data_IF_339276660464
#
_entry.id   IF_339276660464
#
_cell.length_a   1.000
_cell.length_b   1.000
_cell.length_c   1.000
_cell.angle_alpha   90.00
_cell.angle_beta   90.00
_cell.angle_gamma   90.00
#
_symmetry.space_group_name_H-M   'P 1'
#
loop_
_entity.id
_entity.type
_entity.pdbx_description
1 polymer ?
#
# COMPACT_ATOMS: atom_id res chain seq x y z
N UNK A 1 25.88 -56.86 -16.97
CA UNK A 1 24.85 -56.08 -16.60
C UNK A 1 24.81 -55.09 -15.43
N UNK A 2 25.76 -54.93 -15.13
CA UNK A 2 25.96 -54.08 -13.66
C UNK A 2 25.78 -52.76 -13.52
N UNK A 3 25.88 -52.05 -14.57
CA UNK A 3 26.32 -50.35 -14.92
C UNK A 3 24.81 -49.67 -14.68
N UNK A 4 23.97 -50.26 -15.58
CA UNK A 4 22.05 -49.86 -15.44
C UNK A 4 22.04 -49.61 -14.25
N UNK A 5 22.06 -50.73 -13.11
CA UNK A 5 21.32 -50.48 -11.80
C UNK A 5 21.88 -49.25 -11.01
N UNK A 6 23.09 -49.19 -11.22
CA UNK A 6 23.96 -48.17 -10.41
C UNK A 6 23.55 -46.80 -10.81
N UNK A 7 23.11 -46.30 -12.26
CA UNK A 7 22.51 -44.89 -12.60
C UNK A 7 21.39 -44.92 -12.03
N UNK A 8 20.26 -46.22 -11.65
CA UNK A 8 18.83 -45.61 -11.38
C UNK A 8 19.27 -45.42 -10.15
N UNK A 9 20.09 -45.86 -9.06
CA UNK A 9 20.04 -45.95 -7.80
C UNK A 9 20.33 -44.46 -7.28
N UNK A 10 21.29 -44.02 -8.22
CA UNK A 10 21.80 -42.40 -8.01
C UNK A 10 21.01 -41.33 -8.54
N UNK A 11 20.24 -41.67 -9.32
CA UNK A 11 19.38 -40.74 -9.90
C UNK A 11 18.00 -40.73 -8.97
N UNK A 12 17.33 -42.09 -8.43
CA UNK A 12 16.69 -42.30 -7.09
C UNK A 12 16.81 -41.30 -5.77
N UNK A 13 18.40 -41.04 -5.38
CA UNK A 13 18.96 -40.41 -4.26
C UNK A 13 18.83 -39.11 -4.50
N UNK A 14 19.50 -38.78 -5.98
CA UNK A 14 19.57 -37.22 -6.62
C UNK A 14 18.09 -36.60 -6.19
N UNK A 15 17.08 -37.51 -6.67
CA UNK A 15 15.91 -37.07 -6.79
C UNK A 15 15.35 -36.91 -5.25
N UNK A 16 15.33 -37.60 -4.26
CA UNK A 16 15.30 -37.56 -3.00
C UNK A 16 16.02 -36.90 -2.30
N UNK A 17 17.35 -36.34 -2.24
CA UNK A 17 18.04 -34.85 -1.79
C UNK A 17 17.31 -33.60 -2.27
N UNK A 18 16.47 -33.65 -3.70
CA UNK A 18 16.16 -32.62 -4.02
C UNK A 18 14.60 -32.61 -3.39
N UNK A 19 14.04 -33.25 -3.31
CA UNK A 19 12.65 -33.34 -2.45
C UNK A 19 13.04 -32.78 -0.83
N UNK A 20 14.25 -33.08 0.22
CA UNK A 20 14.47 -32.38 1.19
C UNK A 20 15.43 -31.21 0.85
N UNK A 21 16.07 -30.75 -0.19
CA UNK A 21 16.28 -29.19 0.06
C UNK A 21 15.36 -28.48 -0.42
N UNK A 22 14.24 -28.53 -0.79
CA UNK A 22 13.02 -27.52 -0.68
C UNK A 22 12.64 -27.31 0.86
N UNK A 23 13.00 -26.17 1.61
CA UNK A 23 12.28 -25.48 2.58
C UNK A 23 11.33 -25.58 2.20
N UNK A 24 10.03 -26.45 2.46
CA UNK A 24 8.55 -26.18 2.75
C UNK A 24 8.74 -25.00 3.61
N UNK A 25 7.77 -23.92 3.19
CA UNK A 25 7.49 -22.88 4.15
C UNK A 25 7.77 -21.89 5.79
N UNK A 26 9.28 -21.54 5.10
CA UNK A 26 9.83 -21.11 6.39
C UNK A 26 10.22 -19.32 6.15
N UNK A 27 9.04 -18.53 4.61
CA UNK A 27 10.07 -17.52 5.02
C UNK A 27 8.73 -16.42 5.33
N UNK A 28 7.40 -17.11 4.96
CA UNK A 28 6.43 -16.08 5.40
C UNK A 28 6.29 -15.50 6.66
N UNK A 29 6.94 -16.40 7.95
CA UNK A 29 6.20 -15.89 9.09
C UNK A 29 7.74 -15.02 9.71
N UNK A 30 8.83 -14.87 9.44
CA UNK A 30 9.45 -13.96 9.58
C UNK A 30 9.23 -12.46 9.18
N UNK A 31 8.66 -12.43 7.77
CA UNK A 31 8.29 -11.07 7.37
C UNK A 31 6.93 -10.76 8.23
N UNK A 32 6.10 -10.96 8.25
CA UNK A 32 5.29 -10.64 8.73
C UNK A 32 5.46 -10.37 10.24
N UNK A 33 6.24 -10.59 10.93
CA UNK A 33 6.71 -9.72 12.06
C UNK A 33 7.17 -8.24 11.74
N UNK A 34 8.29 -8.26 10.80
CA UNK A 34 8.50 -6.99 10.46
C UNK A 34 7.34 -5.84 9.54
N UNK A 35 6.31 -6.21 9.18
CA UNK A 35 5.19 -5.58 8.84
C UNK A 35 4.21 -5.53 9.82
N UNK A 36 3.94 -4.37 11.22
CA UNK A 36 3.16 -4.20 11.92
C UNK A 36 1.83 -3.32 11.02
N UNK A 37 0.95 -3.55 10.56
CA UNK A 37 -0.44 -3.06 10.19
C UNK A 37 -0.53 -2.00 11.89
N UNK A 38 -1.39 -0.55 11.83
CA UNK A 38 -1.48 0.24 12.37
C UNK A 38 -3.34 0.11 12.67
N UNK A 39 -3.31 0.43 13.63
CA UNK A 39 -4.99 1.25 14.01
C UNK A 39 -4.82 2.88 14.01
N UNK A 40 -4.20 3.34 12.94
CA UNK A 40 -3.99 5.12 12.91
C UNK A 40 -5.19 5.75 11.86
N UNK A 41 -5.87 6.20 12.05
CA UNK A 41 -7.50 6.80 11.41
C UNK A 41 -7.46 8.36 11.62
N UNK A 42 -8.08 9.16 10.66
CA UNK A 42 -8.45 10.52 10.29
C UNK A 42 -10.00 10.06 10.28
N UNK A 43 -10.17 11.85 10.32
CA UNK A 43 -12.06 11.87 9.92
C UNK A 43 -12.07 12.85 8.84
N UNK A 44 -13.14 12.75 8.08
CA UNK A 44 -13.61 13.53 7.21
C UNK A 44 -13.01 14.82 6.97
N UNK A 45 -13.05 15.57 8.09
CA UNK A 45 -12.41 16.91 7.99
C UNK A 45 -11.41 16.82 7.92
N UNK A 46 -10.41 16.36 8.51
CA UNK A 46 -9.11 16.23 8.06
C UNK A 46 -8.62 15.85 6.51
N UNK A 47 -9.51 14.98 5.79
CA UNK A 47 -9.11 14.64 4.43
C UNK A 47 -9.84 15.96 3.96
N UNK A 48 -10.62 16.49 4.02
CA UNK A 48 -10.86 17.97 3.43
C UNK A 48 -9.75 18.72 3.55
N UNK A 49 -9.14 18.98 4.30
CA UNK A 49 -8.16 19.57 5.01
C UNK A 49 -6.92 19.39 3.94
N UNK A 50 -6.83 17.84 3.97
CA UNK A 50 -5.63 17.55 2.90
C UNK A 50 -5.92 17.76 1.49
N UNK A 51 -6.92 17.38 0.92
CA UNK A 51 -7.14 17.78 -0.36
C UNK A 51 -7.07 18.83 -0.82
N UNK A 52 -7.57 20.26 -0.03
CA UNK A 52 -6.86 21.27 -0.28
C UNK A 52 -5.81 21.93 0.04
N UNK A 53 -5.00 21.30 0.90
CA UNK A 53 -3.41 22.32 1.65
C UNK A 53 -2.56 20.88 1.20
N UNK A 54 -3.00 19.85 0.39
CA UNK A 54 -2.14 18.62 0.81
C UNK A 54 -1.55 18.48 1.69
N UNK A 55 -0.47 17.00 1.73
CA UNK A 55 0.07 16.57 2.99
C UNK A 55 1.66 17.41 2.97
N UNK A 56 2.25 17.71 3.93
CA UNK A 56 3.63 18.25 3.61
C UNK A 56 4.60 17.06 3.34
N UNK A 57 4.60 16.08 3.55
CA UNK A 57 5.26 14.98 3.09
C UNK A 57 5.19 14.98 1.14
N UNK A 58 3.88 15.24 1.02
CA UNK A 58 3.58 14.84 -0.72
C UNK A 58 3.74 16.29 -1.20
N UNK A 59 3.54 17.32 -0.24
CA UNK A 59 3.72 18.73 -1.24
C UNK A 59 5.24 18.87 -1.02
N UNK A 60 5.95 18.17 -0.46
CA UNK A 60 7.45 18.82 -0.52
C UNK A 60 8.20 17.37 -2.02
N UNK A 61 7.70 16.42 -2.29
CA UNK A 61 7.72 15.41 -3.30
C UNK A 61 6.99 16.03 -4.55
N UNK A 62 6.06 17.05 -4.57
CA UNK A 62 5.06 17.59 -5.80
C UNK A 62 6.33 18.77 -5.84
N UNK A 63 6.85 19.13 -5.10
CA UNK A 63 8.21 20.17 -5.52
C UNK A 63 9.04 19.95 -6.01
N UNK A 64 9.80 18.82 -5.74
CA UNK A 64 10.85 17.71 -5.78
C UNK A 64 10.42 17.48 -7.74
N UNK A 65 9.70 17.00 -7.87
CA UNK A 65 9.12 15.67 -8.76
C UNK A 65 8.61 17.20 -10.38
N UNK A 66 8.19 18.66 -9.71
CA UNK A 66 7.63 19.40 -10.55
C UNK A 66 8.92 20.31 -10.82
N UNK A 67 10.06 19.90 -10.22
CA UNK A 67 11.13 21.02 -10.07
C UNK A 67 10.76 22.75 -9.82
N UNK A 68 9.47 22.86 -8.71
CA UNK A 68 9.27 23.78 -8.37
C UNK A 68 8.33 24.43 -8.86
N UNK A 69 7.77 24.02 -10.39
CA UNK A 69 6.62 24.28 -11.20
C UNK A 69 5.20 24.41 -10.41
N UNK A 70 5.07 23.17 -10.09
CA UNK A 70 3.80 23.26 -8.78
C UNK A 70 3.63 23.88 -7.45
N UNK A 71 2.46 24.46 -6.97
CA UNK A 71 2.39 25.11 -5.76
C UNK A 71 1.35 23.92 -5.57
N UNK A 72 1.02 23.45 -4.47
CA UNK A 72 -0.12 22.88 -3.88
C UNK A 72 -1.69 23.28 -4.03
N UNK A 73 -1.40 25.06 -3.58
CA UNK A 73 -2.31 25.96 -4.08
C UNK A 73 -3.48 25.64 -5.00
N UNK A 74 -3.11 25.02 -5.76
CA UNK A 74 -3.97 24.75 -7.34
C UNK A 74 -4.90 23.50 -7.22
N UNK A 75 -5.03 23.01 -5.67
CA UNK A 75 -5.50 21.65 -5.59
C UNK A 75 -4.85 20.21 -5.44
N UNK A 76 -5.03 19.75 -4.29
CA UNK A 76 -3.59 18.24 -4.14
C UNK A 76 -4.14 17.40 -5.27
N UNK A 77 -5.39 16.88 -5.71
CA UNK A 77 -5.21 16.27 -6.65
C UNK A 77 -4.68 16.46 -8.13
N UNK A 78 -5.29 17.51 -8.06
CA UNK A 78 -4.72 18.08 -9.90
C UNK A 78 -3.43 18.06 -9.59
N UNK A 79 -2.54 18.97 -8.77
CA UNK A 79 -0.86 18.25 -8.44
C UNK A 79 -0.78 17.11 -8.80
N UNK A 80 -1.02 16.30 -7.98
CA UNK A 80 -1.07 14.89 -8.03
C UNK A 80 -0.64 14.50 -9.72
N UNK A 81 -2.00 14.72 -10.25
CA UNK A 81 -1.91 14.46 -11.67
C UNK A 81 -0.86 15.00 -12.50
N UNK A 82 -0.83 15.92 -12.21
CA UNK A 82 0.32 16.80 -13.02
C UNK A 82 1.58 15.88 -12.98
N UNK A 83 2.18 15.50 -11.48
CA UNK A 83 3.41 14.92 -11.07
C UNK A 83 3.34 13.46 -11.86
N UNK A 84 1.94 12.85 -12.16
CA UNK A 84 2.02 11.22 -12.69
C UNK A 84 2.02 11.62 -14.53
N UNK A 85 1.53 12.93 -14.82
CA UNK A 85 1.91 13.11 -16.16
C UNK A 85 2.91 13.44 -16.57
N UNK A 86 3.76 14.04 -15.78
CA UNK A 86 5.55 14.11 -15.91
C UNK A 86 6.02 13.04 -15.49
N UNK A 87 5.83 11.82 -14.89
CA UNK A 87 6.08 10.56 -14.80
C UNK A 87 5.99 10.08 -16.13
N UNK A 88 4.96 10.10 -16.69
CA UNK A 88 4.19 9.07 -18.25
C UNK A 88 5.65 9.95 -19.34
N UNK A 89 6.18 11.14 -19.28
CA UNK A 89 6.67 12.09 -20.20
C UNK A 89 8.04 12.13 -20.32
N UNK A 90 8.25 11.72 -19.04
CA UNK A 90 9.56 11.53 -18.61
C UNK A 90 10.35 10.28 -17.39
N UNK A 91 9.82 9.56 -17.99
CA UNK A 91 10.32 8.00 -16.72
C UNK A 91 11.92 8.36 -16.14
N UNK A 92 12.76 8.74 -17.16
CA UNK A 92 13.87 8.62 -16.94
C UNK A 92 14.64 9.94 -15.78
N UNK A 93 13.81 11.09 -16.45
CA UNK A 93 14.20 12.53 -15.14
C UNK A 93 13.38 11.93 -13.62
N UNK A 94 12.45 11.73 -13.60
CA UNK A 94 11.42 10.95 -12.57
C UNK A 94 12.35 10.22 -11.83
N UNK A 95 12.73 9.04 -12.29
CA UNK A 95 13.63 8.06 -11.81
C UNK A 95 14.67 8.61 -11.33
N UNK A 96 15.59 9.47 -12.26
CA UNK A 96 16.33 10.34 -10.72
C UNK A 96 16.34 10.78 -10.21
N UNK A 97 15.39 11.68 -10.24
CA UNK A 97 14.92 12.83 -8.79
C UNK A 97 14.93 11.83 -7.56
N UNK A 98 13.78 10.91 -7.77
CA UNK A 98 13.63 10.02 -6.64
C UNK A 98 14.63 9.27 -6.09
N UNK A 99 15.85 8.78 -7.48
CA UNK A 99 17.22 7.53 -6.81
C UNK A 99 18.08 8.62 -5.88
N UNK A 100 18.12 10.20 -6.31
CA UNK A 100 18.55 10.86 -5.37
C UNK A 100 18.45 11.31 -4.07
N UNK A 101 17.09 11.74 -4.03
CA UNK A 101 16.73 11.11 -2.62
C UNK A 101 16.59 10.30 -1.55
N UNK A 102 16.35 8.96 -2.54
CA UNK A 102 16.54 7.68 -1.32
C UNK A 102 18.33 7.61 -1.47
N UNK A 103 19.56 7.69 -2.57
CA UNK A 103 20.57 8.02 -1.95
C UNK A 103 21.23 8.19 -0.90
N UNK A 104 20.31 9.00 -0.28
CA UNK A 104 20.94 9.59 1.04
C UNK A 104 20.68 9.11 2.58
N UNK A 105 19.81 8.63 2.12
CA UNK A 105 19.10 7.86 3.78
C UNK A 105 18.43 6.69 3.10
N UNK A 106 18.50 5.91 2.33
CA UNK A 106 17.79 4.85 1.85
C UNK A 106 18.40 3.86 0.71
N UNK A 107 19.53 3.75 1.18
CA UNK A 107 20.62 2.88 0.17
C UNK A 107 19.89 1.35 -0.08
N UNK A 108 19.63 0.80 0.19
CA UNK A 108 18.28 -0.52 -0.34
C UNK A 108 17.19 0.23 -1.37
N UNK A 109 16.24 1.08 -0.85
CA UNK A 109 15.46 1.57 -1.50
C UNK A 109 16.05 1.92 -3.11
N UNK A 110 17.31 2.79 -2.56
CA UNK A 110 17.62 3.09 -4.46
C UNK A 110 18.40 2.23 -5.07
N UNK A 111 19.25 1.22 -4.39
CA UNK A 111 19.72 0.09 -5.52
C UNK A 111 18.49 -0.75 -6.00
N UNK A 112 17.73 -0.74 -5.59
CA UNK A 112 15.94 -1.91 -5.73
C UNK A 112 15.51 -0.96 -6.82
N UNK A 113 15.25 0.45 -6.62
CA UNK A 113 14.49 1.33 -7.96
C UNK A 113 15.77 0.98 -9.35
N UNK A 114 17.34 1.40 -8.99
CA UNK A 114 18.11 1.31 -9.72
C UNK A 114 17.98 -0.38 -10.99
N UNK A 115 17.79 -1.32 -9.76
CA UNK A 115 17.91 -2.94 -10.20
C UNK A 115 16.47 -3.19 -11.00
N UNK A 116 15.20 -2.86 -10.29
CA UNK A 116 14.29 -2.98 -11.25
C UNK A 116 14.11 -2.35 -12.19
N UNK A 117 14.39 -1.54 -12.18
CA UNK A 117 13.96 -0.18 -13.42
C UNK A 117 14.69 -0.74 -14.79
N UNK A 118 16.16 -1.26 -14.49
CA UNK A 118 16.96 -1.88 -15.71
C UNK A 118 16.57 -3.24 -16.20
N UNK A 119 16.16 -3.90 -15.38
CA UNK A 119 16.24 -5.64 -15.80
C UNK A 119 14.62 -5.98 -15.87
N UNK A 120 13.49 -5.50 -14.94
CA UNK A 120 12.34 -5.92 -14.67
C UNK A 120 10.70 -5.41 -15.31
N UNK A 121 11.40 -3.67 -15.18
CA UNK A 121 9.94 -2.90 -15.25
C UNK A 121 9.98 -1.32 -15.59
N UNK A 122 8.87 -1.01 -15.58
CA UNK A 122 9.29 0.70 -15.94
C UNK A 122 8.93 0.76 -14.67
N UNK A 123 8.92 2.36 -14.74
CA UNK A 123 9.23 2.88 -13.18
C UNK A 123 7.69 2.71 -12.65
N UNK A 124 6.46 2.83 -12.63
CA UNK A 124 5.31 2.97 -12.29
C UNK A 124 5.41 1.38 -11.51
N UNK A 125 5.98 0.35 -11.88
CA UNK A 125 6.06 -1.08 -11.20
C UNK A 125 7.25 -1.24 -10.31
N UNK A 126 8.07 -0.68 -11.05
CA UNK A 126 9.13 -0.25 -9.41
C UNK A 126 8.74 0.24 -8.20
N UNK A 127 8.16 1.54 -8.49
CA UNK A 127 7.29 2.17 -7.47
C UNK A 127 5.96 0.86 -6.19
N UNK A 128 5.65 0.36 -7.47
CA UNK A 128 4.87 -0.53 -6.42
C UNK A 128 5.52 -1.77 -5.88
N UNK A 129 6.49 -2.26 -6.51
CA UNK A 129 7.14 -3.42 -5.92
C UNK A 129 8.30 -2.77 -4.44
N UNK A 130 8.89 -1.59 -5.10
CA UNK A 130 9.61 -0.98 -4.03
C UNK A 130 8.50 -0.70 -2.51
N UNK A 131 7.29 -0.62 -2.47
CA UNK A 131 6.21 -0.25 -1.63
C UNK A 131 6.66 -1.74 -1.06
N UNK A 132 6.34 -3.08 -1.19
CA UNK A 132 6.34 -4.44 -0.98
C UNK A 132 7.75 -4.83 -0.56
N UNK A 133 8.56 -3.32 0.01
CA UNK A 133 10.23 -3.86 0.33
C UNK A 133 10.17 -3.51 2.23
N UNK A 134 10.64 -4.15 2.89
CA UNK A 134 10.49 -3.69 3.76
C UNK A 134 11.48 -2.95 4.52
N UNK A 135 12.28 -2.56 4.29
CA UNK A 135 12.84 -1.19 3.93
C UNK A 135 12.56 -0.26 4.03
N UNK A 136 11.44 0.41 3.24
CA UNK A 136 10.69 1.65 3.20
C UNK A 136 9.44 1.71 3.58
N UNK A 137 8.74 0.08 3.52
CA UNK A 137 7.05 -0.03 3.93
C UNK A 137 6.74 1.24 4.99
N UNK A 138 7.42 0.68 5.97
CA UNK A 138 7.82 0.96 7.51
C UNK A 138 7.71 2.38 8.24
N UNK A 139 8.79 3.11 7.18
CA UNK A 139 9.62 3.99 7.16
C UNK A 139 8.40 5.00 6.17
N UNK A 140 7.76 5.00 5.26
CA UNK A 140 6.88 5.74 4.87
C UNK A 140 5.61 5.66 5.44
N UNK A 141 4.80 4.19 5.84
CA UNK A 141 3.49 4.25 6.29
C UNK A 141 3.71 5.54 7.92
N UNK A 142 5.42 4.97 8.42
CA UNK A 142 5.07 5.93 9.29
C UNK A 142 5.39 7.99 9.54
N UNK A 143 5.70 8.09 8.36
CA UNK A 143 6.20 9.28 7.88
C UNK A 143 4.51 10.07 7.42
N UNK A 144 3.91 9.03 6.61
CA UNK A 144 2.49 9.41 6.21
C UNK A 144 1.41 9.19 7.86
N UNK A 145 1.90 8.64 8.80
CA UNK A 145 1.13 8.65 9.94
C UNK A 145 1.41 10.02 10.59
N UNK A 146 0.42 10.24 11.43
CA UNK A 146 0.17 11.42 12.72
C UNK A 146 0.31 12.61 11.67
N UNK A 147 -0.48 13.45 10.90
CA UNK A 147 -0.13 14.45 10.22
C UNK A 147 -1.58 15.93 10.51
N UNK A 148 -2.09 14.97 11.55
CA UNK A 148 -3.60 16.08 12.22
C UNK A 148 -3.55 17.69 11.75
N UNK A 149 -3.58 18.11 11.02
CA UNK A 149 -4.32 18.07 9.44
C UNK A 149 -3.42 19.15 8.71
N UNK A 150 -2.26 18.61 8.26
CA UNK A 150 -1.05 19.44 7.43
C UNK A 150 0.10 20.11 8.06
N UNK A 151 0.36 19.98 8.89
CA UNK A 151 1.27 21.08 9.91
C UNK A 151 2.95 20.08 10.25
N UNK A 152 2.89 19.03 9.90
CA UNK A 152 3.99 18.23 10.30
C UNK A 152 5.29 18.49 9.39
N UNK A 153 6.65 18.89 10.64
CA UNK A 153 7.82 19.45 9.93
C UNK A 153 8.73 18.15 9.60
N UNK A 154 9.23 18.29 8.68
CA UNK A 154 9.52 17.00 8.13
C UNK A 154 11.21 16.90 8.32
N UNK A 155 11.42 15.52 8.77
CA UNK A 155 12.66 15.20 9.09
C UNK A 155 13.82 14.86 7.76
N UNK A 156 14.78 15.07 7.86
CA UNK A 156 15.28 15.10 6.49
C UNK A 156 15.39 13.94 5.72
N UNK A 157 14.84 12.47 6.64
CA UNK A 157 14.72 11.26 6.10
C UNK A 157 13.14 10.95 5.32
N UNK A 158 12.41 12.33 5.77
CA UNK A 158 11.06 11.94 5.31
C UNK A 158 11.17 13.27 4.28
N UNK A 159 12.26 13.79 3.84
CA UNK A 159 12.52 14.87 2.93
C UNK A 159 13.60 14.03 1.33
N UNK A 160 14.00 12.80 2.05
CA UNK A 160 14.17 12.07 1.47
C UNK A 160 13.66 11.10 0.58
N UNK A 161 12.79 10.53 1.01
CA UNK A 161 11.53 9.63 0.22
C UNK A 161 10.26 10.55 -0.40
N UNK A 162 10.28 11.52 -0.16
CA UNK A 162 9.05 12.56 -0.02
C UNK A 162 8.05 12.04 -1.38
N UNK A 163 9.75 12.32 -2.85
CA UNK A 163 9.83 12.21 -4.14
C UNK A 163 9.11 10.54 -4.71
N UNK A 164 9.78 9.42 -3.69
CA UNK A 164 9.05 8.49 -3.92
C UNK A 164 7.65 8.55 -3.37
N UNK A 165 7.41 8.95 -2.13
CA UNK A 165 6.04 8.80 -1.49
C UNK A 165 5.11 9.06 -2.45
N UNK A 166 5.11 10.35 -3.47
CA UNK A 166 4.50 11.05 -4.03
C UNK A 166 4.32 10.79 -5.60
N UNK A 167 5.30 10.20 -6.08
CA UNK A 167 5.30 9.16 -7.61
C UNK A 167 4.22 7.85 -7.07
N UNK A 168 4.58 7.45 -6.37
CA UNK A 168 4.15 6.54 -5.91
C UNK A 168 2.23 6.42 -5.41
N UNK A 169 2.19 7.61 -4.73
CA UNK A 169 0.61 7.74 -5.08
C UNK A 169 -0.06 8.27 -5.77
N UNK A 170 0.77 9.04 -6.88
CA UNK A 170 0.28 9.18 -8.33
C UNK A 170 0.19 7.94 -9.18
N UNK A 171 0.75 7.16 -9.08
CA UNK A 171 0.77 5.88 -9.82
C UNK A 171 -0.07 5.21 -9.44
N UNK A 172 -0.62 4.77 -8.25
CA UNK A 172 -1.57 4.15 -7.71
C UNK A 172 -3.22 4.92 -8.14
N UNK A 173 -2.87 6.20 -8.11
CA UNK A 173 -4.39 6.84 -8.68
C UNK A 173 -4.51 6.52 -9.90
N UNK A 174 -3.27 6.84 -10.67
CA UNK A 174 -3.89 7.30 -12.31
C UNK A 174 -3.82 5.98 -13.66
N UNK A 175 -2.53 5.09 -12.55
CA UNK A 175 -1.84 4.39 -14.02
C UNK A 175 -3.08 2.96 -14.31
N UNK A 176 -3.44 3.28 -15.46
CA UNK A 176 -4.49 2.56 -15.92
C UNK A 176 -4.48 1.16 -15.84
N UNK A 177 -2.97 0.60 -15.95
CA UNK A 177 -2.69 -0.84 -15.93
C UNK A 177 -2.74 -1.47 -14.10
N UNK A 178 -3.51 -1.12 -13.47
CA UNK A 178 -2.91 -0.95 -12.03
C UNK A 178 -4.93 -0.55 -11.67
N UNK A 179 -6.11 -1.02 -12.27
CA UNK A 179 -7.15 -1.03 -11.98
C UNK A 179 -8.18 -1.04 -10.32
N UNK A 180 -8.90 -0.45 -10.05
CA UNK A 180 -9.46 -0.57 -8.69
C UNK A 180 -10.04 -1.93 -8.63
N UNK A 181 -9.59 -2.49 -7.75
CA UNK A 181 -10.70 -3.66 -7.28
C UNK A 181 -12.12 -3.39 -6.24
N UNK A 182 -12.91 -4.20 -6.42
CA UNK A 182 -14.18 -3.98 -6.38
C UNK A 182 -14.98 -4.51 -5.38
N UNK A 183 -14.10 -5.85 -4.78
CA UNK A 183 -15.17 -6.64 -4.03
C UNK A 183 -14.31 -6.83 -2.21
N UNK A 184 -14.94 -7.43 -1.34
CA UNK A 184 -14.13 -7.11 -0.03
C UNK A 184 -13.10 -7.88 -0.10
N UNK A 185 -12.51 -6.89 0.88
CA UNK A 185 -10.70 -7.39 1.13
C UNK A 185 -11.00 -7.12 3.07
N UNK A 186 -9.83 -7.61 3.56
CA UNK A 186 -9.81 -8.39 4.99
C UNK A 186 -8.48 -7.43 5.33
N UNK A 187 -7.99 -6.84 6.66
CA UNK A 187 -7.18 -6.02 6.97
C UNK A 187 -7.21 -6.37 8.82
N UNK A 188 -6.31 -7.36 9.03
CA UNK A 188 -5.97 -7.61 10.26
C UNK A 188 -4.89 -6.68 10.92
N UNK A 189 -4.99 -6.06 12.40
CA UNK A 189 -4.32 -5.12 12.70
C UNK A 189 -4.18 -5.33 14.56
N UNK A 190 -2.79 -6.28 14.46
CA UNK A 190 -2.16 -6.94 15.27
C UNK A 190 -1.47 -6.00 16.33
N UNK A 191 -1.88 -6.83 17.95
CA UNK A 191 -1.43 -5.91 18.93
C UNK A 191 -1.27 -4.39 19.13
N UNK A 192 -2.69 -4.10 18.43
CA UNK A 192 -3.04 -2.70 18.77
C UNK A 192 -2.81 -2.15 20.92
N UNK A 193 -1.57 -1.55 21.42
CA UNK A 193 -1.15 -1.31 22.23
C UNK A 193 -2.88 -1.10 23.33
N UNK A 194 -3.87 0.09 22.81
CA UNK A 194 -4.67 0.58 23.54
C UNK A 194 -6.15 -0.08 22.58
N UNK A 195 -6.44 -0.81 22.60
CA UNK A 195 -7.63 -1.50 22.10
C UNK A 195 -8.58 -0.47 21.82
N UNK A 196 -8.90 -0.06 23.04
CA UNK A 196 -10.40 0.25 23.67
C UNK A 196 -10.62 1.70 22.96
N UNK A 197 -9.54 2.42 23.04
CA UNK A 197 -9.23 3.86 22.74
C UNK A 197 -9.22 3.58 20.86
N UNK A 198 -8.12 2.93 20.15
CA UNK A 198 -8.49 2.65 18.94
C UNK A 198 -10.25 2.09 18.51
N UNK A 199 -11.16 1.40 19.13
CA UNK A 199 -12.43 1.18 18.67
C UNK A 199 -12.98 1.96 18.62
N UNK A 200 -13.06 3.32 20.05
CA UNK A 200 -14.02 4.31 19.64
C UNK A 200 -13.95 5.11 18.71
N UNK A 201 -12.80 5.32 17.75
CA UNK A 201 -12.37 5.36 16.20
C UNK A 201 -13.28 5.12 15.45
N UNK A 202 -14.29 4.01 15.38
CA UNK A 202 -14.80 3.09 14.56
C UNK A 202 -16.05 3.09 15.47
N UNK A 203 -16.60 4.58 15.41
CA UNK A 203 -18.66 4.55 15.82
C UNK A 203 -19.24 4.30 14.49
N UNK A 204 -20.04 3.26 14.99
CA UNK A 204 -21.05 2.96 13.77
C UNK A 204 -21.53 4.32 12.97
N UNK A 205 -21.56 4.19 11.94
CA UNK A 205 -22.01 5.47 10.85
C UNK A 205 -21.02 6.44 10.47
N UNK A 206 -19.72 6.31 11.55
CA UNK A 206 -18.90 7.47 10.80
C UNK A 206 -18.34 7.10 9.68
N UNK A 207 -17.22 8.36 9.50
CA UNK A 207 -15.98 8.59 8.95
C UNK A 207 -14.86 7.92 9.23
N UNK A 208 -13.44 7.15 8.61
CA UNK A 208 -13.01 6.87 9.26
C UNK A 208 -11.54 7.04 7.71
N UNK A 209 -10.80 8.01 7.97
CA UNK A 209 -10.01 8.24 7.17
C UNK A 209 -8.25 7.38 7.04
N UNK A 210 -8.04 6.67 5.93
CA UNK A 210 -6.90 5.62 6.54
C UNK A 210 -5.56 7.07 5.41
N UNK A 211 -4.51 7.39 6.76
CA UNK A 211 -3.62 8.44 6.38
C UNK A 211 -2.48 8.02 5.96
N UNK A 212 -2.16 7.05 5.83
CA UNK A 212 -0.81 6.22 5.08
C UNK A 212 -1.69 5.20 3.78
N UNK A 213 -0.66 4.96 3.09
CA UNK A 213 -1.15 3.55 2.08
C UNK A 213 -1.19 2.57 2.91
N UNK A 214 -2.52 1.62 2.97
CA UNK A 214 -2.93 0.63 3.53
C UNK A 214 -3.14 -0.53 2.50
N UNK A 215 -2.23 -1.79 3.10
CA UNK A 215 -2.39 -3.10 2.92
C UNK A 215 -3.57 -3.70 3.12
N UNK A 216 -4.20 -4.63 2.41
CA UNK A 216 -5.01 -5.64 2.84
C UNK A 216 -5.11 -6.64 2.04
N UNK A 217 -6.02 -7.71 2.00
CA UNK A 217 -5.92 -9.14 1.10
C UNK A 217 -7.70 -9.27 0.91
N UNK A 218 -7.51 -9.85 -0.55
CA UNK A 218 -8.82 -10.64 -0.51
C UNK A 218 -9.41 -12.10 -0.42
N UNK A 219 -8.08 -12.31 1.05
CA UNK A 219 -7.89 -14.32 1.46
C UNK A 219 -7.93 -13.65 2.62
N UNK A 220 -9.01 -14.14 3.78
CA UNK A 220 -9.21 -13.99 5.13
C UNK A 220 -8.52 -14.64 5.91
N UNK A 221 -7.93 -15.02 5.40
CA UNK A 221 -7.10 -16.51 5.79
C UNK A 221 -5.53 -15.65 5.58
N UNK A 222 -5.16 -15.15 4.62
CA UNK A 222 -4.18 -14.82 4.83
C UNK A 222 -4.15 -13.13 5.76
N UNK A 223 -4.98 -12.30 5.78
CA UNK A 223 -5.02 -11.51 6.88
C UNK A 223 -5.00 -11.94 8.58
N UNK A 224 -5.51 -13.45 8.88
CA UNK A 224 -5.42 -13.66 10.25
C UNK A 224 -3.89 -13.91 10.38
N UNK A 225 -2.91 -13.62 9.56
CA UNK A 225 -1.96 -14.25 9.76
C UNK A 225 -1.06 -12.96 11.02
N UNK A 226 -1.50 -12.13 10.20
CA UNK A 226 -1.59 -10.54 11.28
C UNK A 226 -1.72 -10.08 12.43
N UNK A 227 -2.88 -11.54 13.02
CA UNK A 227 -3.51 -11.22 14.30
C UNK A 227 -2.19 -11.59 15.05
N UNK A 228 -2.12 -10.77 16.65
CA UNK A 228 -1.34 -11.32 17.42
C UNK A 228 -1.63 -12.03 18.61
N UNK A 229 -1.01 -13.19 19.12
CA UNK A 229 -1.56 -14.26 19.39
C UNK A 229 -1.15 -14.26 21.18
N UNK A 230 -2.34 -14.89 21.90
CA UNK A 230 -1.99 -14.58 23.31
C UNK A 230 -2.77 -13.02 23.85
N UNK A 231 -3.61 -12.26 22.84
CA UNK A 231 -3.80 -11.66 22.91
C UNK A 231 -5.52 -11.12 22.47
N UNK A 232 -6.25 -10.23 22.86
CA UNK A 232 -7.70 -10.08 22.21
C UNK A 232 -7.39 -8.75 21.48
N UNK A 233 -6.29 -7.76 22.03
CA UNK A 233 -5.65 -6.55 21.04
C UNK A 233 -5.51 -6.86 19.67
N UNK A 234 -6.86 -7.02 18.85
CA UNK A 234 -6.45 -7.68 17.80
C UNK A 234 -7.74 -6.70 16.95
N UNK A 235 -7.39 -6.44 15.60
CA UNK A 235 -8.93 -5.30 15.39
C UNK A 235 -8.70 -6.38 13.49
N UNK A 236 -10.18 -7.05 13.48
CA UNK A 236 -10.49 -7.02 11.64
C UNK A 236 -11.37 -6.25 11.01
N UNK A 237 -10.70 -5.83 9.92
CA UNK A 237 -11.47 -4.72 9.31
C UNK A 237 -12.08 -5.40 7.78
N UNK A 238 -13.26 -5.54 7.57
CA UNK A 238 -13.92 -6.52 6.68
C UNK A 238 -14.30 -5.49 5.74
N UNK A 239 -14.11 -4.71 4.92
CA UNK A 239 -14.23 -3.70 3.53
C UNK A 239 -14.45 -4.18 2.32
N UNK A 240 -15.45 -3.40 2.26
CA UNK A 240 -16.59 -3.82 1.17
C UNK A 240 -16.34 -1.82 0.22
N UNK A 241 -15.56 -2.62 -0.86
CA UNK A 241 -15.38 -2.06 -1.95
C UNK A 241 -16.01 -2.00 -3.52
N UNK A 242 -17.23 -1.94 -3.20
CA UNK A 242 -18.12 -2.34 -4.51
C UNK A 242 -18.91 -0.91 -4.84
N UNK A 243 -18.72 -0.14 -4.08
CA UNK A 243 -18.73 1.85 -4.51
C UNK A 243 -17.95 2.36 -5.45
N UNK A 244 -18.44 2.48 -6.29
CA UNK A 244 -17.17 3.73 -7.08
C UNK A 244 -16.78 4.50 -6.44
N UNK A 245 -15.79 4.34 -6.20
CA UNK A 245 -14.10 5.36 -5.79
C UNK A 245 -12.99 5.16 -6.17
N UNK A 246 -12.47 6.76 -6.33
CA UNK A 246 -11.25 6.86 -6.73
C UNK A 246 -10.17 6.23 -6.30
N UNK A 247 -10.51 6.11 -4.27
CA UNK A 247 -9.21 5.49 -3.88
C UNK A 247 -9.48 3.99 -3.76
N UNK A 248 -9.96 3.12 -4.85
CA UNK A 248 -10.24 2.09 -5.00
C UNK A 248 -9.32 1.28 -4.63
N UNK A 249 -8.10 0.13 -3.45
CA UNK A 249 -7.38 -0.30 -3.88
C UNK A 249 -7.31 -1.32 -4.77
N UNK A 250 -5.52 -1.37 -4.78
CA UNK A 250 -4.73 -1.89 -6.38
C UNK A 250 -4.62 -3.13 -6.10
N UNK A 251 -4.95 -3.66 -6.56
CA UNK A 251 -4.34 -5.36 -6.72
C UNK A 251 -3.09 -5.48 -7.21
N UNK A 252 -1.88 -5.33 -5.92
CA UNK A 252 -0.25 -5.12 -6.83
C UNK A 252 0.61 -6.65 -6.25
N UNK A 253 0.00 -7.76 -5.93
CA UNK A 253 0.40 -8.96 -5.90
C UNK A 253 1.13 -9.16 -6.82
N UNK A 254 1.05 -8.79 -8.32
CA UNK A 254 1.67 -9.61 -9.38
C UNK A 254 3.15 -8.71 -9.21
N UNK A 255 3.43 -7.56 -8.80
CA UNK A 255 4.34 -6.74 -8.36
C UNK A 255 5.38 -7.17 -7.53
N UNK A 256 4.47 -7.70 -6.25
CA UNK A 256 5.55 -8.00 -5.16
C UNK A 256 6.66 -8.81 -4.78
N UNK A 257 7.61 -8.51 -3.94
CA UNK A 257 8.50 -9.73 -3.92
C UNK A 257 8.05 -11.15 -3.28
N UNK A 258 6.59 -10.77 -2.59
CA UNK A 258 6.12 -11.77 -2.24
C UNK A 258 4.94 -12.63 -2.64
N UNK A 259 4.55 -13.66 -2.70
CA UNK A 259 3.23 -14.47 -2.64
C UNK A 259 2.08 -14.17 -1.74
N UNK A 260 1.89 -12.43 -2.25
CA UNK A 260 0.50 -12.58 -1.78
C UNK A 260 -0.47 -11.79 -2.40
N UNK A 261 -1.18 -12.38 -1.75
CA UNK A 261 -3.16 -11.38 -2.38
C UNK A 261 -3.22 -10.43 -2.11
N UNK A 262 -1.98 -9.49 -2.18
CA UNK A 262 -2.20 -8.09 -1.66
C UNK A 262 -2.72 -6.56 -2.36
N UNK A 263 -3.95 -5.99 -1.82
CA UNK A 263 -4.68 -4.80 -2.30
C UNK A 263 -4.20 -3.88 -1.72
N UNK A 264 -3.74 -2.84 -2.49
CA UNK A 264 -2.78 -1.33 -1.58
C UNK A 264 -4.07 -0.20 -1.70
N UNK A 265 -4.68 -0.15 -1.01
CA UNK A 265 -5.54 1.44 -0.84
C UNK A 265 -4.72 2.53 -0.96
N UNK A 266 -4.38 3.19 -2.05
CA UNK A 266 -3.79 5.16 -1.88
C UNK A 266 -4.03 5.77 -0.55
N UNK A 267 -3.31 6.35 -0.14
CA UNK A 267 -3.51 7.53 0.92
C UNK A 267 -4.56 8.24 0.95
N UNK A 268 -5.42 8.80 2.27
CA UNK A 268 -6.98 9.39 2.48
C UNK A 268 -7.99 8.23 2.15
N UNK A 269 -7.74 7.15 1.53
CA UNK A 269 -9.07 6.49 1.46
C UNK A 269 -9.90 6.93 2.74
N UNK A 270 -11.04 6.59 2.31
CA UNK A 270 -12.16 7.09 3.54
C UNK A 270 -13.22 5.91 3.16
N UNK A 271 -13.64 5.68 4.38
CA UNK A 271 -14.61 4.72 4.94
C UNK A 271 -15.76 4.92 5.78
N UNK A 272 -17.12 4.40 5.43
CA UNK A 272 -17.65 4.43 6.73
C UNK A 272 -18.13 3.31 7.20
N UNK A 273 -17.99 3.31 8.43
CA UNK A 273 -18.25 2.47 9.11
C UNK A 273 -19.67 1.57 9.49
N UNK A 274 -20.03 0.34 9.36
CA UNK A 274 -21.03 0.06 8.93
C UNK A 274 -21.27 -0.84 9.52
N UNK A 275 -20.69 -1.52 11.16
CA UNK A 275 -21.45 -2.08 12.52
C UNK A 275 -20.60 -1.28 13.62
N UNK A 276 -20.76 -2.13 14.33
CA UNK A 276 -20.15 -2.10 15.70
C UNK A 276 -19.09 -2.97 16.05
N UNK A 277 -18.14 -2.64 16.71
CA UNK A 277 -17.18 -3.64 17.05
C UNK A 277 -17.54 -4.65 17.74
N UNK A 278 -17.16 -6.28 16.71
CA UNK A 278 -18.05 -7.01 17.56
C UNK A 278 -16.38 -8.46 17.98
N UNK A 279 -16.54 -8.63 19.27
CA UNK A 279 -15.53 -9.57 19.79
C UNK A 279 -15.79 -10.91 19.25
N UNK A 280 -14.72 -11.54 18.28
CA UNK A 280 -15.16 -12.67 17.47
C UNK A 280 -13.55 -13.69 17.60
N UNK A 281 -13.51 -14.89 17.79
CA UNK A 281 -12.40 -15.86 17.79
C UNK A 281 -12.70 -16.69 16.48
N UNK A 282 -11.45 -16.95 16.19
CA UNK A 282 -11.35 -18.09 15.15
C UNK A 282 -9.43 -18.34 15.06
N UNK A 283 -9.51 -19.93 15.40
CA UNK A 283 -8.28 -20.37 15.00
C UNK A 283 -7.46 -20.11 16.05
N UNK A 284 -8.00 -19.69 17.15
CA UNK A 284 -7.38 -19.64 18.52
C UNK A 284 -6.69 -18.11 18.55
N UNK A 285 -7.37 -17.77 18.01
CA UNK A 285 -7.17 -15.96 17.91
C UNK A 285 -8.38 -14.80 17.74
N UNK A 286 -8.55 -14.04 18.66
CA UNK A 286 -9.60 -13.16 19.20
C UNK A 286 -8.68 -11.80 18.59
N UNK A 287 -9.91 -11.42 18.20
CA UNK A 287 -10.23 -10.13 17.28
C UNK A 287 -11.64 -9.34 17.37
N UNK A 288 -11.36 -8.12 17.17
CA UNK A 288 -12.63 -7.27 16.82
C UNK A 288 -13.10 -7.30 16.12
N UNK A 289 -14.07 -7.62 15.29
CA UNK A 289 -14.41 -7.38 13.88
C UNK A 289 -15.15 -6.06 13.62
N UNK A 290 -14.89 -5.47 12.05
CA UNK A 290 -15.59 -3.77 12.11
C UNK A 290 -15.57 -3.83 10.41
N UNK A 291 -16.68 -4.05 10.16
CA UNK A 291 -17.56 -3.49 8.99
C UNK A 291 -17.21 -2.64 8.62
N UNK A 292 -16.56 -2.01 7.24
CA UNK A 292 -16.33 -1.09 6.64
C UNK A 292 -16.63 -0.87 5.32
N UNK A 293 -17.01 0.17 4.59
CA UNK A 293 -17.60 0.48 3.11
C UNK A 293 -16.62 1.42 2.95
N UNK A 294 -15.96 1.36 1.61
CA UNK A 294 -15.02 2.92 0.99
C UNK A 294 -16.20 3.96 0.62
N UNK A 295 -15.65 4.86 0.78
CA UNK A 295 -15.99 6.24 0.90
C UNK A 295 -16.39 6.25 -1.02
N UNK A 296 -17.46 6.26 -1.56
CA UNK A 296 -18.11 6.54 -3.33
C UNK A 296 -17.99 7.88 -3.25
N UNK A 297 -17.52 9.15 -3.10
CA UNK A 297 -17.66 10.37 -3.26
C UNK A 297 -17.34 10.19 -5.10
N UNK A 298 -18.63 10.31 -6.11
CA UNK A 298 -18.37 10.52 -7.53
C UNK A 298 -17.71 11.77 -7.82
N UNK A 299 -16.20 11.68 -8.19
CA UNK A 299 -15.86 12.84 -9.00
C UNK A 299 -16.93 13.06 -9.95
N UNK A 300 -17.51 14.27 -10.35
CA UNK A 300 -18.17 14.58 -11.43
C UNK A 300 -17.23 13.95 -12.69
N UNK A 301 -16.82 13.07 -13.49
CA UNK A 301 -16.65 12.60 -14.74
C UNK A 301 -16.36 14.18 -15.61
N UNK A 302 -15.10 14.63 -16.04
CA UNK A 302 -15.26 15.75 -17.03
C UNK A 302 -15.48 15.20 -18.40
N UNK A 303 -16.66 16.27 -19.01
CA UNK A 303 -16.70 15.74 -20.35
C UNK A 303 -16.08 14.50 -21.34
N UNK A 304 -14.87 15.18 -20.96
CA UNK A 304 -13.91 14.07 -22.15
C UNK A 304 -13.83 12.78 -21.30
N UNK A 305 -13.75 12.51 -20.25
CA UNK A 305 -14.01 10.99 -19.82
C UNK A 305 -15.24 10.48 -19.77
N UNK A 306 -16.10 11.26 -20.07
CA UNK A 306 -17.77 10.39 -20.90
C UNK A 306 -17.62 10.23 -22.38
N UNK A 307 -16.73 11.50 -22.91
CA UNK A 307 -16.27 10.90 -24.43
C UNK A 307 -15.70 10.15 -24.71
N UNK A 308 -14.72 9.61 -24.19
CA UNK A 308 -13.82 8.71 -24.11
C UNK A 308 -14.13 6.81 -24.16
N UNK A 309 -15.36 6.63 -23.32
CA UNK A 309 -16.18 5.86 -22.87
C UNK A 309 -17.79 5.41 -23.72
N UNK A 310 -17.65 6.30 -24.76
CA UNK A 310 -18.59 6.67 -25.98
C UNK A 310 -17.86 6.03 -26.68
N UNK A 311 -16.72 6.60 -27.41
CA UNK A 311 -15.75 6.48 -28.39
C UNK A 311 -14.91 5.78 -27.95
N UNK A 312 -14.94 4.46 -28.04
CA UNK A 312 -14.15 3.14 -27.80
C UNK A 312 -13.12 3.80 -28.98
N UNK A 313 -11.81 3.96 -28.86
CA UNK A 313 -10.96 4.05 -29.80
C UNK A 313 -10.02 2.89 -29.42
#
# INVERSE_FOLDING_TARGET
MKFKVHCICLLTFFLAEMVLTFPANHSSIRHQHGRQKRAVVENSKCKKDIEKKGMALFNYGIDQLTMGAEKPNMGFLKSLKNVYDILQTDRNATKWIIAEGLQRSFHESHSSLLEITKNECMLECALVRMYTEEHIYKKMNAALANHTCTDKTLTQADKDKAAYATALLATLLYWENLPGYSEVTYRMIGGVPNIKEALKKYKLRSSVVFPAFSSSSNKLKASMNFAEGGTDANILLVIDNSQPSFWKPKGIAKFSIYDESEFLYPSLAEFRVMSEAEKKQRDGKYFYEIQLQLDGKKFKKTLLQKIRRVCKF
#
